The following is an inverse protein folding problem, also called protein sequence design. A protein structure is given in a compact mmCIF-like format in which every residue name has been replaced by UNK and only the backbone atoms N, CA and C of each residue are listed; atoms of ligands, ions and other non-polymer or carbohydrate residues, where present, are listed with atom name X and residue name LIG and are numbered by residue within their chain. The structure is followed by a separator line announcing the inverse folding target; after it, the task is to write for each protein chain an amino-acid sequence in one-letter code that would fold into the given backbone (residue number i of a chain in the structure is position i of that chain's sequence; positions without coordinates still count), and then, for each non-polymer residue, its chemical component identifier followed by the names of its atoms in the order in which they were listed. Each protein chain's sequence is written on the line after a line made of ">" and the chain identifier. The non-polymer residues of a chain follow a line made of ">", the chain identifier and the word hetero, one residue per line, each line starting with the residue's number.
data_IF_060848771898
#
_entry.id   IF_060848771898
#
_cell.length_a   1.000
_cell.length_b   1.000
_cell.length_c   1.000
_cell.angle_alpha   90.00
_cell.angle_beta   90.00
_cell.angle_gamma   90.00
#
_symmetry.space_group_name_H-M   'P 1'
#
loop_
_entity.id
_entity.type
_entity.pdbx_description
1 polymer ?
#
# COMPACT_ATOMS: atom_id res chain seq x y z
N UNK A 1 0.76 -1.34 29.75
CA UNK A 1 0.41 -1.54 28.76
C UNK A 1 0.80 -1.87 27.69
N UNK A 2 0.65 -2.98 27.21
CA UNK A 2 1.32 -4.11 26.23
C UNK A 2 0.85 -3.48 24.78
N UNK A 3 2.41 -3.18 24.29
CA UNK A 3 2.31 -2.21 23.03
C UNK A 3 2.26 -3.25 21.73
N UNK A 4 2.18 -4.70 22.06
CA UNK A 4 2.09 -5.80 21.59
C UNK A 4 0.73 -6.72 21.49
N UNK A 5 -0.51 -6.27 21.84
CA UNK A 5 -1.67 -7.03 22.43
C UNK A 5 -2.35 -7.15 20.92
N UNK A 6 -2.30 -8.61 20.53
CA UNK A 6 -3.15 -8.87 19.38
C UNK A 6 -4.19 -8.75 19.31
N UNK A 7 -5.20 -8.07 18.03
CA UNK A 7 -6.36 -8.29 17.88
C UNK A 7 -7.32 -9.46 18.37
N UNK A 8 -8.76 -9.53 18.53
CA UNK A 8 -9.33 -10.76 18.76
C UNK A 8 -9.47 -11.17 17.37
N UNK A 9 -9.92 -12.51 16.98
CA UNK A 9 -10.52 -12.97 15.58
C UNK A 9 -11.77 -12.65 15.48
N UNK A 10 -12.05 -11.82 14.47
CA UNK A 10 -13.29 -11.36 13.59
C UNK A 10 -13.95 -9.54 14.29
N UNK A 11 -12.63 -9.13 14.72
CA UNK A 11 -12.38 -7.55 14.58
C UNK A 11 -12.31 -7.24 13.04
N UNK A 12 -13.10 -5.93 13.06
CA UNK A 12 -13.04 -5.46 11.43
C UNK A 12 -12.17 -4.40 11.25
N UNK A 13 -10.81 -4.92 11.05
CA UNK A 13 -9.68 -3.55 12.12
C UNK A 13 -9.28 -2.92 10.49
N UNK A 14 -10.00 -2.93 9.17
CA UNK A 14 -9.71 -2.54 7.95
C UNK A 14 -10.59 -0.84 8.12
N UNK A 15 -11.81 -1.68 8.68
CA UNK A 15 -13.17 -0.52 8.78
C UNK A 15 -12.59 0.35 10.16
N UNK A 16 -11.85 0.27 10.88
CA UNK A 16 -11.45 0.59 12.27
C UNK A 16 -9.99 1.76 11.56
N UNK A 17 -9.34 1.17 10.81
CA UNK A 17 -8.34 1.73 10.16
C UNK A 17 -8.40 2.33 9.79
N UNK A 18 -9.29 2.66 8.62
CA UNK A 18 -10.32 3.58 7.67
C UNK A 18 -10.76 4.81 8.14
N UNK A 19 -11.58 4.66 9.04
CA UNK A 19 -11.63 5.36 10.21
C UNK A 19 -11.31 6.17 10.84
N UNK A 20 -9.95 5.89 11.70
CA UNK A 20 -9.28 6.46 12.59
C UNK A 20 -8.33 7.20 11.57
N UNK A 21 -8.11 7.07 10.07
CA UNK A 21 -7.32 7.84 9.32
C UNK A 21 -8.37 9.29 7.96
N UNK A 22 -9.74 8.33 8.55
CA UNK A 22 -10.47 9.51 7.21
C UNK A 22 -11.09 10.41 8.65
N UNK A 23 -11.10 10.32 9.49
CA UNK A 23 -12.00 11.19 10.57
C UNK A 23 -11.28 12.54 11.14
N UNK A 24 -9.72 12.27 11.16
CA UNK A 24 -9.00 13.21 11.62
C UNK A 24 -9.12 14.28 9.73
N UNK A 25 -8.98 13.85 8.97
CA UNK A 25 -8.69 14.06 7.42
C UNK A 25 -9.75 14.63 6.99
N UNK A 26 -11.31 14.88 7.52
CA UNK A 26 -12.07 15.78 7.26
C UNK A 26 -12.29 16.95 8.07
N UNK A 27 -11.41 16.70 9.64
CA UNK A 27 -11.20 17.90 10.16
C UNK A 27 -10.04 18.69 9.50
N UNK A 28 -9.23 17.92 9.03
CA UNK A 28 -8.02 19.06 8.23
C UNK A 28 -8.80 19.91 7.25
N UNK A 29 -9.37 19.39 6.49
CA UNK A 29 -9.94 19.97 5.51
C UNK A 29 -10.78 21.37 5.64
N UNK A 30 -11.81 20.97 6.68
CA UNK A 30 -12.48 22.38 7.55
C UNK A 30 -11.51 23.30 7.65
N UNK A 31 -10.44 22.98 8.66
CA UNK A 31 -9.26 23.93 9.20
C UNK A 31 -9.05 24.83 8.00
N UNK A 32 -8.49 24.29 6.72
CA UNK A 32 -7.94 24.80 5.49
C UNK A 32 -8.45 25.72 5.04
N UNK A 33 -9.94 25.76 5.17
CA UNK A 33 -11.08 26.67 4.93
C UNK A 33 -11.00 28.05 5.32
N UNK A 34 -11.18 27.53 6.73
CA UNK A 34 -11.29 28.85 7.91
C UNK A 34 -10.17 29.34 8.05
N UNK A 35 -9.01 28.86 7.50
CA UNK A 35 -7.88 29.54 7.97
C UNK A 35 -7.55 30.74 6.86
N UNK A 36 -7.74 31.59 6.74
CA UNK A 36 -7.51 32.65 5.52
C UNK A 36 -6.51 33.24 5.67
N UNK A 37 -5.40 32.92 6.29
CA UNK A 37 -4.20 33.58 6.16
C UNK A 37 -3.28 32.86 5.43
N UNK A 38 -2.07 33.26 4.99
CA UNK A 38 -1.09 32.88 3.79
C UNK A 38 -0.86 31.90 4.66
N UNK A 39 -1.22 30.55 4.34
CA UNK A 39 -0.76 29.29 3.97
C UNK A 39 -0.09 29.47 2.25
N UNK A 40 0.92 29.61 2.38
CA UNK A 40 1.60 29.43 0.83
C UNK A 40 1.48 28.27 0.21
N UNK A 41 0.86 28.08 -1.46
CA UNK A 41 1.07 27.72 -2.29
C UNK A 41 1.23 25.68 -1.82
N UNK A 42 2.93 25.76 -1.31
CA UNK A 42 3.17 24.43 -0.92
C UNK A 42 2.55 23.98 0.21
N UNK A 43 2.05 24.95 0.95
CA UNK A 43 1.63 24.08 2.28
C UNK A 43 0.32 23.64 2.11
N UNK A 44 -0.36 23.56 1.08
CA UNK A 44 -1.91 23.32 0.92
C UNK A 44 -1.37 21.92 -0.05
N UNK A 45 -0.83 21.79 -0.62
CA UNK A 45 -0.61 20.17 -1.54
C UNK A 45 0.66 19.58 -0.65
N UNK A 46 0.71 19.66 0.83
CA UNK A 46 1.56 19.16 1.45
C UNK A 46 0.47 18.12 2.56
N UNK A 47 -0.23 18.81 2.79
CA UNK A 47 -1.79 17.95 3.54
C UNK A 47 -2.80 16.78 2.66
N UNK A 48 -3.61 16.64 3.16
CA UNK A 48 -4.42 16.01 2.86
C UNK A 48 -4.13 15.15 1.25
N UNK A 49 -3.83 15.82 0.12
CA UNK A 49 -3.78 15.05 -1.23
C UNK A 49 -2.89 14.94 -1.44
N UNK A 50 -1.34 14.88 -0.55
CA UNK A 50 -0.54 14.04 -0.42
C UNK A 50 -0.78 13.02 -0.52
N UNK A 51 -1.20 12.43 1.48
CA UNK A 51 -1.64 11.14 1.85
C UNK A 51 -2.93 10.46 0.91
N UNK A 52 -3.45 11.17 0.17
CA UNK A 52 -4.24 10.54 -1.27
C UNK A 52 -3.43 9.91 -1.86
N UNK A 53 -2.10 10.74 -2.69
CA UNK A 53 -1.44 10.26 -3.58
C UNK A 53 -0.46 9.25 -3.40
N UNK A 54 0.34 8.96 -1.65
CA UNK A 54 0.49 7.91 -1.04
C UNK A 54 -0.26 6.43 -1.08
N UNK A 55 -1.59 6.99 -0.53
CA UNK A 55 -2.30 5.98 -0.91
C UNK A 55 -2.77 5.42 -2.09
N UNK A 56 -2.61 5.84 -3.01
CA UNK A 56 -3.30 6.01 -4.45
C UNK A 56 -2.11 5.09 -5.23
N UNK A 57 -0.65 5.15 -4.45
CA UNK A 57 0.83 4.86 -5.18
C UNK A 57 0.90 5.87 -6.26
N UNK A 58 0.29 6.74 -6.29
CA UNK A 58 0.78 7.87 -7.72
C UNK A 58 2.16 8.54 -7.86
N UNK A 59 2.60 8.77 -9.14
CA UNK A 59 3.76 9.42 -9.46
C UNK A 59 3.86 10.50 -8.93
N UNK A 60 4.69 11.36 -7.55
CA UNK A 60 4.87 12.62 -7.21
C UNK A 60 4.98 12.98 -8.37
N UNK A 61 4.24 14.68 -8.75
CA UNK A 61 5.18 15.72 -9.59
C UNK A 61 6.43 16.56 -9.07
N UNK A 62 6.41 16.05 -8.16
CA UNK A 62 7.92 16.89 -7.91
C UNK A 62 8.74 15.88 -7.01
N UNK A 63 9.52 14.48 -8.09
CA UNK A 63 10.07 13.37 -8.08
C UNK A 63 11.21 13.89 -7.48
N UNK A 64 11.49 13.35 -6.51
CA UNK A 64 12.74 12.94 -6.08
C UNK A 64 13.94 11.59 -7.04
N UNK A 65 14.91 12.20 -6.97
CA UNK A 65 16.12 11.31 -7.96
C UNK A 65 16.16 10.09 -6.63
N UNK A 66 16.36 9.02 -6.93
CA UNK A 66 16.57 8.58 -5.15
C UNK A 66 17.96 7.39 -5.61
N UNK A 67 18.98 6.81 -4.97
CA UNK A 67 19.82 6.30 -5.49
C UNK A 67 19.41 5.07 -5.30
N UNK A 68 19.92 4.25 -6.58
CA UNK A 68 19.75 2.40 -7.05
C UNK A 68 20.91 1.70 -6.07
N UNK A 69 22.30 1.78 -5.80
CA UNK A 69 23.01 1.50 -4.95
C UNK A 69 23.64 2.01 -3.33
N UNK A 70 24.32 1.68 -2.73
CA UNK A 70 24.97 1.94 -1.59
C UNK A 70 26.15 2.37 -2.19
N UNK A 71 26.89 3.47 -2.13
CA UNK A 71 28.05 4.12 -2.67
C UNK A 71 28.33 5.86 -2.08
N UNK A 72 29.96 6.67 -2.26
CA UNK A 72 29.88 7.14 -2.06
C UNK A 72 29.54 8.46 -2.77
N UNK A 73 29.49 9.88 -2.35
CA UNK A 73 28.52 10.57 -3.61
C UNK A 73 29.80 11.38 -3.85
N UNK A 74 29.86 11.47 -5.43
CA UNK A 74 30.62 12.42 -6.39
C UNK A 74 30.17 13.30 -6.94
N UNK A 75 30.12 14.89 -7.10
CA UNK A 75 28.86 15.79 -7.60
C UNK A 75 29.88 16.25 -8.44
N UNK A 76 29.72 16.23 -10.00
CA UNK A 76 29.86 17.07 -10.98
C UNK A 76 29.20 18.40 -11.47
N UNK A 77 29.58 19.46 -11.23
CA UNK A 77 29.01 20.62 -11.59
C UNK A 77 29.59 21.26 -13.19
N UNK A 78 28.94 20.42 -13.95
CA UNK A 78 29.74 21.30 -15.55
C UNK A 78 28.25 21.96 -15.76
N UNK A 79 28.92 23.29 -16.47
CA UNK A 79 28.67 24.55 -16.70
C UNK A 79 26.96 24.28 -17.46
N UNK A 80 26.69 22.91 -17.66
CA UNK A 80 25.41 22.13 -18.63
C UNK A 80 24.67 21.58 -18.05
N UNK A 81 25.01 20.79 -17.45
CA UNK A 81 25.17 19.77 -16.25
C UNK A 81 25.09 19.44 -15.32
N UNK A 82 24.52 19.04 -14.03
CA UNK A 82 24.90 18.53 -12.62
C UNK A 82 24.49 17.04 -12.75
N UNK A 83 25.55 16.28 -12.86
CA UNK A 83 25.66 14.91 -12.68
C UNK A 83 26.00 14.62 -11.14
N UNK A 84 25.59 12.99 -11.04
CA UNK A 84 25.96 13.40 -9.29
C UNK A 84 26.51 11.45 -9.60
N UNK A 85 27.74 10.89 -9.04
CA UNK A 85 28.07 9.66 -9.21
C UNK A 85 28.24 9.14 -7.98
N UNK A 86 27.21 8.23 -7.97
CA UNK A 86 27.09 6.89 -6.55
C UNK A 86 28.11 6.53 -7.19
N UNK A 87 29.29 6.13 -6.37
CA UNK A 87 30.60 4.88 -6.69
C UNK A 87 30.24 3.74 -5.51
N UNK A 88 30.00 2.74 -5.65
CA UNK A 88 30.44 1.74 -4.77
C UNK A 88 31.37 0.81 -4.76
N UNK A 89 31.63 -0.03 -4.19
CA UNK A 89 33.32 -1.05 -4.86
C UNK A 89 32.85 -1.54 -6.01
N UNK A 90 31.94 -2.03 -6.36
CA UNK A 90 31.54 -2.86 -7.69
C UNK A 90 30.96 -2.49 -8.40
N UNK A 91 30.07 -1.06 -8.09
CA UNK A 91 29.15 -0.42 -9.28
C UNK A 91 29.41 1.04 -9.28
N UNK A 92 29.33 1.73 -10.47
CA UNK A 92 29.21 3.19 -10.23
C UNK A 92 27.82 3.57 -11.11
N UNK A 93 27.08 4.32 -10.17
CA UNK A 93 25.66 5.31 -10.93
C UNK A 93 26.24 6.70 -11.48
N UNK A 94 25.48 6.71 -12.75
CA UNK A 94 25.46 8.19 -12.62
C UNK A 94 23.84 8.88 -12.82
N UNK A 95 23.67 9.69 -12.41
CA UNK A 95 22.45 10.50 -12.09
C UNK A 95 22.29 11.81 -12.66
N UNK A 96 21.75 11.87 -13.74
CA UNK A 96 21.68 13.65 -14.36
C UNK A 96 20.83 14.18 -13.48
N UNK A 97 20.74 15.34 -13.27
CA UNK A 97 19.96 16.20 -12.35
C UNK A 97 18.98 17.33 -13.20
N UNK A 98 18.30 16.84 -13.23
CA UNK A 98 17.32 18.62 -14.06
C UNK A 98 17.68 19.64 -12.97
N UNK A 99 17.43 20.48 -14.40
CA UNK A 99 17.82 22.23 -14.26
C UNK A 99 16.91 22.72 -12.91
N UNK A 100 17.48 23.31 -11.77
CA UNK A 100 16.63 23.78 -10.91
C UNK A 100 16.23 22.63 -9.69
N UNK A 101 16.27 21.65 -9.75
CA UNK A 101 16.52 20.65 -8.66
C UNK A 101 17.46 21.02 -7.92
N UNK A 102 17.18 20.76 -6.41
CA UNK A 102 18.15 21.12 -4.99
C UNK A 102 18.68 20.01 -4.91
N UNK A 103 19.63 19.72 -4.39
CA UNK A 103 20.88 18.89 -4.13
C UNK A 103 20.74 18.61 -2.48
N UNK A 104 20.17 17.70 -1.67
CA UNK A 104 19.69 17.16 -0.81
C UNK A 104 21.14 16.36 -0.32
N UNK A 105 22.07 16.22 -0.91
CA UNK A 105 23.89 15.55 -0.36
C UNK A 105 24.60 16.29 -0.86
N UNK A 106 25.87 16.18 -0.50
CA UNK A 106 27.14 17.17 -0.69
C UNK A 106 27.99 15.99 -1.23
N UNK A 107 29.40 16.87 -1.99
CA UNK A 107 30.32 15.95 -2.30
C UNK A 107 30.79 15.22 -1.50
N UNK A 108 31.15 13.38 -1.33
CA UNK A 108 31.99 13.26 -0.50
C UNK A 108 30.87 12.08 0.53
N UNK A 109 29.50 12.86 0.36
CA UNK A 109 28.85 11.94 1.28
C UNK A 109 28.75 10.23 1.30
N UNK A 110 27.83 9.68 2.43
CA UNK A 110 27.75 8.39 1.86
C UNK A 110 26.48 7.91 1.60
N UNK A 111 25.90 7.61 0.86
CA UNK A 111 24.30 7.19 0.35
C UNK A 111 24.27 6.07 0.55
N UNK A 112 22.62 5.21 1.24
CA UNK A 112 22.43 3.92 0.78
C UNK A 112 21.33 4.19 -0.13
N UNK A 113 21.07 2.83 -0.83
CA UNK A 113 20.10 2.43 -1.30
C UNK A 113 18.48 3.09 -0.94
N UNK A 114 17.72 3.89 -2.02
CA UNK A 114 16.60 4.42 -1.72
C UNK A 114 16.65 5.78 -0.92
N UNK A 115 17.69 6.12 -0.57
CA UNK A 115 17.99 7.50 -0.30
C UNK A 115 18.06 8.44 -1.25
N UNK A 116 17.07 9.61 -1.19
CA UNK A 116 16.71 10.77 -1.94
C UNK A 116 18.45 11.69 -2.06
N UNK A 117 18.82 12.01 -3.44
CA UNK A 117 19.84 12.48 -4.24
C UNK A 117 19.22 14.13 -3.88
N UNK A 118 17.99 14.46 -4.48
CA UNK A 118 17.49 15.64 -4.54
C UNK A 118 16.18 15.92 -3.96
N UNK A 119 15.73 17.08 -3.53
CA UNK A 119 14.83 17.61 -2.82
C UNK A 119 13.23 17.28 -3.50
N UNK A 120 12.70 16.40 -2.99
CA UNK A 120 11.15 15.91 -3.51
C UNK A 120 10.25 14.63 -2.69
N UNK A 121 9.40 14.26 -3.24
CA UNK A 121 8.69 13.18 -3.09
C UNK A 121 9.00 12.11 -3.69
N UNK A 122 9.43 11.21 -2.79
CA UNK A 122 9.73 9.66 -3.70
C UNK A 122 8.23 8.53 -3.91
N UNK A 123 8.83 8.09 -5.37
CA UNK A 123 8.12 7.12 -5.87
C UNK A 123 7.81 5.87 -5.21
N UNK A 124 6.78 5.78 -4.54
CA UNK A 124 6.95 4.47 -3.60
C UNK A 124 7.36 3.02 -4.65
N UNK A 125 6.54 3.05 -6.27
CA UNK A 125 7.57 2.06 -6.95
C UNK A 125 8.78 2.24 -7.12
N UNK A 126 9.24 2.92 -6.92
CA UNK A 126 10.79 2.81 -7.07
C UNK A 126 11.54 1.88 -5.82
N UNK A 127 10.83 2.71 -4.53
CA UNK A 127 11.35 1.87 -3.66
C UNK A 127 10.95 0.41 -3.48
N UNK A 128 10.25 0.16 -3.40
CA UNK A 128 9.42 -1.42 -3.72
C UNK A 128 10.87 -1.89 -4.76
N UNK A 129 10.93 -1.99 -6.14
CA UNK A 129 11.93 -2.15 -6.54
C UNK A 129 13.52 -2.16 -5.81
N UNK A 130 13.79 -1.02 -5.39
CA UNK A 130 15.03 -1.20 -4.07
C UNK A 130 15.49 -1.46 -3.20
N UNK A 131 14.08 -1.37 -2.37
CA UNK A 131 14.09 -1.46 -0.71
C UNK A 131 13.33 -2.87 -0.62
N UNK A 132 12.18 -3.66 -1.72
CA UNK A 132 11.53 -4.06 -1.58
C UNK A 132 10.45 -3.76 -0.11
N UNK A 133 9.79 -4.74 0.10
CA UNK A 133 8.01 -4.22 0.91
C UNK A 133 8.47 -3.81 2.21
N UNK A 134 9.41 -3.73 2.80
CA UNK A 134 10.22 -3.49 3.68
C UNK A 134 10.23 -2.12 3.88
N UNK A 135 10.82 -1.90 2.78
CA UNK A 135 11.32 -0.41 2.58
C UNK A 135 9.62 0.74 1.89
N UNK A 136 8.94 -0.22 1.61
CA UNK A 136 7.66 0.57 1.42
C UNK A 136 6.68 0.98 2.44
N UNK A 137 6.62 0.10 3.44
CA UNK A 137 6.45 -0.24 4.53
C UNK A 137 6.59 1.11 5.56
N UNK A 138 7.94 1.05 5.81
CA UNK A 138 8.61 2.41 6.53
C UNK A 138 8.19 3.66 5.68
N UNK A 139 8.16 3.76 4.07
CA UNK A 139 8.41 5.08 3.73
C UNK A 139 6.75 5.19 3.87
N UNK A 140 5.58 4.50 3.57
CA UNK A 140 4.51 5.17 3.84
C UNK A 140 3.32 5.83 5.03
N UNK A 141 4.21 4.98 6.22
CA UNK A 141 3.93 5.25 7.61
C UNK A 141 4.76 6.31 8.26
N UNK A 142 6.00 6.42 7.58
CA UNK A 142 5.95 7.57 7.73
C UNK A 142 6.13 8.65 6.88
N UNK A 143 6.24 8.91 5.69
CA UNK A 143 5.16 10.19 5.14
C UNK A 143 3.80 10.50 5.47
N UNK A 144 3.01 9.40 5.98
CA UNK A 144 1.37 9.77 5.99
C UNK A 144 1.49 10.22 7.81
N UNK A 145 2.39 9.60 8.57
CA UNK A 145 2.81 10.14 9.73
C UNK A 145 3.09 11.34 9.94
N UNK A 146 3.64 12.17 8.90
CA UNK A 146 4.59 13.24 9.07
C UNK A 146 3.51 14.01 8.47
N UNK A 147 2.69 13.86 7.76
CA UNK A 147 1.07 14.68 7.32
C UNK A 147 0.41 15.25 8.41
N UNK A 148 0.17 14.08 9.31
CA UNK A 148 -0.86 14.04 10.45
C UNK A 148 -0.33 15.03 11.44
N UNK A 149 1.00 14.39 11.65
CA UNK A 149 1.86 15.09 12.88
C UNK A 149 2.08 16.52 12.92
N UNK A 150 2.35 17.26 11.65
CA UNK A 150 2.47 18.23 10.90
C UNK A 150 1.20 19.17 11.45
N UNK A 151 -0.10 18.69 11.22
CA UNK A 151 -1.28 18.97 11.74
C UNK A 151 -2.22 18.75 13.31
N UNK A 152 -1.03 18.60 14.22
CA UNK A 152 -1.24 18.23 15.36
C UNK A 152 -2.23 16.95 16.13
N UNK A 153 -2.11 16.33 15.07
CA UNK A 153 -2.91 14.80 15.07
C UNK A 153 -1.97 13.49 15.18
N UNK A 154 -2.06 12.70 16.11
CA UNK A 154 -1.74 11.56 16.53
C UNK A 154 -2.47 10.82 16.06
N UNK A 155 -2.07 9.79 14.80
CA UNK A 155 -2.63 8.42 14.38
C UNK A 155 -1.83 7.36 15.24
N UNK A 156 -2.07 6.34 15.16
CA UNK A 156 -1.12 4.77 15.64
C UNK A 156 -0.81 4.23 14.22
N UNK A 157 0.42 4.12 14.02
CA UNK A 157 0.89 3.34 12.86
C UNK A 157 0.27 1.76 12.41
N UNK A 158 -0.27 1.24 13.22
CA UNK A 158 -1.19 -0.18 12.57
C UNK A 158 -1.93 -0.05 12.17
N UNK A 159 -2.47 1.26 11.85
CA UNK A 159 -4.04 2.03 10.87
C UNK A 159 -3.45 2.07 9.47
N UNK A 160 -2.28 2.66 9.61
CA UNK A 160 -1.58 3.11 8.37
C UNK A 160 -0.78 1.57 7.52
N UNK A 161 -0.16 0.68 8.28
CA UNK A 161 0.01 -0.95 8.47
C UNK A 161 -1.05 -1.74 7.75
N UNK A 162 -1.85 -1.48 8.62
CA UNK A 162 -3.29 -2.29 7.58
C UNK A 162 -3.30 -2.27 6.19
N UNK A 163 -3.63 -0.51 6.07
CA UNK A 163 -3.95 -0.08 4.67
C UNK A 163 -2.80 -0.68 3.45
N UNK A 164 -1.55 0.07 4.53
CA UNK A 164 -0.39 -0.57 3.16
C UNK A 164 0.08 -1.58 2.91
N UNK A 165 -0.45 -3.28 3.94
CA UNK A 165 -0.44 -4.09 3.69
C UNK A 165 -1.51 -5.02 2.75
N UNK A 166 -2.89 -4.40 2.21
CA UNK A 166 -3.69 -4.86 1.26
C UNK A 166 -3.22 -3.83 0.12
N UNK A 167 -2.48 -2.78 0.11
CA UNK A 167 -1.55 -2.07 -1.47
C UNK A 167 -0.64 -3.28 -1.85
N UNK A 168 -0.16 -3.95 -1.43
CA UNK A 168 0.98 -5.07 -1.35
C UNK A 168 0.56 -6.31 -1.76
N UNK A 169 -0.62 -6.75 -1.25
CA UNK A 169 -1.41 -7.91 -0.85
C UNK A 169 -1.08 -8.84 -2.42
N UNK A 170 -1.30 -8.05 -3.31
CA UNK A 170 -1.32 -9.30 -4.70
C UNK A 170 0.55 -8.87 -5.63
N UNK A 171 0.69 -10.03 -6.00
CA UNK A 171 1.38 -10.27 -6.85
C UNK A 171 1.10 -10.30 -8.32
N UNK A 172 2.27 -9.71 -9.61
CA UNK A 172 2.12 -10.04 -10.88
C UNK A 172 3.02 -11.48 -11.27
N UNK A 173 2.27 -12.10 -11.60
CA UNK A 173 3.02 -13.51 -12.31
C UNK A 173 3.83 -13.26 -13.88
N UNK A 174 5.21 -13.32 -13.41
CA UNK A 174 5.83 -13.13 -14.64
C UNK A 174 6.22 -14.60 -15.22
N UNK A 175 6.14 -15.83 -14.91
CA UNK A 175 6.46 -16.90 -15.70
C UNK A 175 5.68 -18.34 -14.95
N UNK A 176 4.85 -18.73 -15.54
CA UNK A 176 3.88 -19.48 -15.08
C UNK A 176 4.26 -21.19 -14.55
N UNK A 177 5.64 -21.44 -15.22
CA UNK A 177 5.82 -22.21 -14.75
C UNK A 177 4.51 -23.57 -15.17
N UNK A 178 4.36 -24.77 -14.26
CA UNK A 178 3.92 -25.92 -14.45
C UNK A 178 2.39 -25.60 -13.37
N UNK A 179 2.08 -24.50 -13.70
CA UNK A 179 0.97 -23.69 -12.04
C UNK A 179 -0.25 -23.56 -13.20
N UNK A 180 -1.04 -23.29 -12.68
CA UNK A 180 -2.34 -23.08 -13.32
C UNK A 180 -2.56 -21.54 -13.51
N UNK A 181 -1.83 -20.79 -13.08
CA UNK A 181 -1.73 -19.49 -13.29
C UNK A 181 -1.30 -19.05 -14.70
N UNK A 182 -2.01 -17.66 -14.90
CA UNK A 182 -1.45 -17.21 -16.16
C UNK A 182 -0.50 -15.88 -16.04
N UNK A 183 0.55 -16.14 -16.44
CA UNK A 183 1.27 -15.00 -16.55
C UNK A 183 0.97 -13.64 -17.00
N UNK A 184 1.49 -12.58 -16.53
CA UNK A 184 0.81 -11.21 -16.53
C UNK A 184 -0.45 -10.97 -15.70
N UNK A 185 -0.98 -12.36 -14.95
CA UNK A 185 -2.29 -11.83 -14.15
C UNK A 185 -2.07 -11.76 -12.40
N UNK A 186 -3.04 -10.55 -11.69
CA UNK A 186 -2.46 -10.54 -10.96
C UNK A 186 -3.29 -11.62 -10.04
N UNK A 187 -2.57 -12.09 -8.71
CA UNK A 187 -2.47 -12.98 -7.67
C UNK A 187 -2.25 -12.92 -6.67
N UNK A 188 -3.45 -13.15 -5.61
CA UNK A 188 -2.94 -12.78 -4.54
C UNK A 188 -1.60 -13.38 -3.52
N UNK A 189 -0.51 -13.09 -2.80
CA UNK A 189 0.72 -13.32 -2.63
C UNK A 189 0.55 -14.71 -1.98
N UNK A 190 -0.69 -15.35 -0.92
CA UNK A 190 -1.13 -16.36 -0.05
C UNK A 190 -1.58 -17.38 -1.67
N UNK A 191 -2.57 -17.51 -2.31
CA UNK A 191 -2.95 -18.45 -3.42
C UNK A 191 -1.56 -18.30 -4.55
N UNK A 192 -0.55 -17.69 -4.33
CA UNK A 192 0.58 -17.88 -5.25
C UNK A 192 1.56 -18.97 -4.25
N UNK A 193 1.58 -18.20 -3.21
CA UNK A 193 2.78 -19.61 -2.42
C UNK A 193 2.03 -20.56 -2.48
N UNK A 194 0.70 -20.72 -2.17
CA UNK A 194 0.03 -22.27 -1.90
C UNK A 194 -0.03 -23.23 -3.41
N UNK A 195 -0.08 -22.41 -4.23
CA UNK A 195 -0.28 -23.35 -5.76
C UNK A 195 1.39 -23.41 -5.93
N UNK A 196 2.30 -22.86 -5.57
CA UNK A 196 3.47 -22.78 -6.08
C UNK A 196 3.87 -24.19 -4.80
N UNK A 197 3.87 -24.22 -3.85
CA UNK A 197 4.25 -25.33 -3.14
C UNK A 197 3.51 -26.55 -3.33
N UNK A 198 2.18 -26.91 -3.82
CA UNK A 198 1.48 -27.25 -4.47
C UNK A 198 2.59 -28.49 -5.88
N UNK A 199 2.47 -27.42 -6.91
CA UNK A 199 4.00 -27.81 -8.02
C UNK A 199 4.96 -28.10 -7.84
N UNK A 200 5.79 -27.64 -6.87
CA UNK A 200 6.81 -28.10 -6.36
C UNK A 200 6.51 -29.86 -5.50
N UNK A 201 5.71 -30.11 -4.94
CA UNK A 201 4.87 -31.26 -3.67
C UNK A 201 5.20 -32.41 -5.06
N UNK A 202 4.90 -31.82 -6.18
CA UNK A 202 4.44 -32.50 -7.50
C UNK A 202 5.53 -32.92 -8.59
N UNK A 203 6.99 -31.94 -8.18
CA UNK A 203 8.08 -32.29 -8.52
C UNK A 203 8.04 -31.60 -10.06
N UNK A 204 7.49 -30.33 -10.02
CA UNK A 204 6.67 -29.87 -11.71
C UNK A 204 8.00 -28.36 -11.24
N UNK A 205 7.91 -27.52 -12.09
CA UNK A 205 8.77 -25.79 -11.78
C UNK A 205 7.47 -24.71 -11.34
N UNK A 206 7.85 -23.88 -10.42
CA UNK A 206 7.32 -23.23 -9.37
C UNK A 206 7.04 -22.03 -10.71
N UNK A 207 5.92 -20.93 -10.50
CA UNK A 207 5.79 -19.73 -11.10
C UNK A 207 6.75 -19.02 -10.29
N UNK A 208 7.09 -17.37 -11.52
CA UNK A 208 7.73 -16.70 -10.95
C UNK A 208 6.95 -15.51 -10.73
N UNK A 209 7.27 -14.29 -9.59
CA UNK A 209 6.62 -13.30 -9.83
C UNK A 209 7.27 -11.86 -9.26
N UNK A 210 6.69 -10.93 -9.27
CA UNK A 210 6.88 -9.72 -8.96
C UNK A 210 5.96 -9.16 -8.13
N UNK A 211 6.43 -8.40 -7.08
CA UNK A 211 5.82 -7.68 -6.23
C UNK A 211 5.31 -6.64 -7.04
N UNK A 212 4.05 -6.37 -6.95
CA UNK A 212 3.19 -5.04 -7.32
C UNK A 212 2.67 -3.90 -6.28
N UNK A 213 2.77 -3.15 -6.31
CA UNK A 213 2.31 -1.98 -4.97
C UNK A 213 0.59 -1.12 -6.06
N UNK A 214 -0.07 -1.48 -5.62
CA UNK A 214 -1.43 -1.35 -5.55
C UNK A 214 -2.18 0.30 -5.11
N UNK A 215 -2.45 1.04 -5.76
CA UNK A 215 -3.09 2.15 -5.27
C UNK A 215 -4.72 1.48 -4.37
N UNK A 216 -5.26 2.42 -3.63
CA UNK A 216 -6.41 1.71 -2.40
C UNK A 216 -6.98 1.38 -3.48
N UNK A 217 -7.78 2.01 -4.51
CA UNK A 217 -8.71 1.98 -5.51
C UNK A 217 -8.74 1.00 -6.20
N UNK A 218 -7.30 0.77 -6.76
CA UNK A 218 -7.01 -0.80 -7.26
C UNK A 218 -6.86 -1.77 -6.46
N UNK A 219 -6.38 -1.70 -5.46
CA UNK A 219 -6.64 -2.77 -4.38
C UNK A 219 -7.95 -3.33 -4.06
N UNK A 220 -8.91 -2.18 -3.95
CA UNK A 220 -9.91 -2.27 -4.06
C UNK A 220 -11.32 -3.16 -4.91
N UNK A 221 -11.04 -2.92 -6.47
CA UNK A 221 -10.96 -3.68 -7.25
C UNK A 221 -10.29 -4.50 -7.87
N UNK A 222 -9.29 -5.12 -7.48
CA UNK A 222 -8.68 -6.46 -7.85
C UNK A 222 -8.80 -7.75 -6.51
N UNK A 223 -9.99 -7.05 -5.65
CA UNK A 223 -10.48 -8.24 -4.92
C UNK A 223 -10.95 -9.60 -5.81
N UNK A 224 -10.96 -10.93 -5.00
CA UNK A 224 -12.19 -11.85 -5.13
C UNK A 224 -13.21 -12.19 -5.20
N UNK A 225 -14.29 -11.08 -4.10
CA UNK A 225 -15.90 -10.66 -4.28
C UNK A 225 -15.76 -10.04 -5.59
N UNK A 226 -16.52 -10.33 -6.37
CA UNK A 226 -17.05 -9.62 -7.27
C UNK A 226 -18.35 -8.35 -7.16
N UNK A 227 -19.08 -9.17 -6.00
CA UNK A 227 -20.15 -8.41 -5.09
C UNK A 227 -19.39 -7.08 -4.62
N UNK A 228 -18.45 -7.08 -3.78
CA UNK A 228 -17.59 -6.51 -2.83
C UNK A 228 -16.98 -5.25 -4.23
N UNK A 229 -16.39 -5.53 -5.57
CA UNK A 229 -15.81 -4.77 -6.18
C UNK A 229 -16.91 -3.97 -7.13
N UNK A 230 -17.87 -4.32 -7.38
CA UNK A 230 -19.00 -4.02 -8.19
C UNK A 230 -20.16 -3.34 -7.44
N UNK A 231 -20.06 -3.27 -6.06
CA UNK A 231 -20.44 -1.84 -5.00
C UNK A 231 -19.47 -0.70 -4.92
N UNK A 232 -18.55 -0.81 -5.39
CA UNK A 232 -17.29 0.09 -5.03
C UNK A 232 -17.30 1.27 -6.33
N UNK A 233 -17.37 0.49 -7.56
CA UNK A 233 -16.98 1.26 -8.59
C UNK A 233 -16.76 0.14 -10.03
N UNK A 234 -17.31 1.09 -11.36
CA UNK A 234 -17.43 -0.02 -12.56
C UNK A 234 -18.37 -0.84 -12.05
N UNK A 235 -19.34 -0.60 -11.95
CA UNK A 235 -20.82 -2.11 -11.38
C UNK A 235 -20.66 -2.46 -12.56
N UNK A 236 -21.19 -2.11 -13.91
CA UNK A 236 -21.09 -2.63 -15.31
C UNK A 236 -20.13 -3.72 -15.68
N UNK A 237 -19.09 -3.37 -15.68
CA UNK A 237 -18.05 -3.73 -15.83
C UNK A 237 -18.00 -5.05 -15.49
N UNK A 238 -17.52 -4.75 -13.89
CA UNK A 238 -17.30 -5.77 -12.75
C UNK A 238 -18.25 -7.41 -13.40
N UNK A 239 -19.59 -6.75 -12.74
CA UNK A 239 -20.84 -8.14 -13.26
C UNK A 239 -20.68 -8.14 -14.48
N UNK A 240 -20.27 -7.68 -15.74
CA UNK A 240 -19.73 -8.69 -17.19
C UNK A 240 -18.96 -9.53 -17.01
N UNK A 241 -17.68 -8.68 -16.75
CA UNK A 241 -16.72 -9.60 -16.37
C UNK A 241 -16.90 -10.96 -15.86
N UNK A 242 -17.60 -10.87 -14.41
CA UNK A 242 -17.84 -12.03 -13.72
C UNK A 242 -18.88 -12.61 -14.23
N UNK A 243 -19.86 -12.10 -15.00
CA UNK A 243 -20.92 -13.43 -16.04
C UNK A 243 -20.10 -14.22 -16.86
N UNK A 244 -19.46 -13.22 -17.73
CA UNK A 244 -18.87 -13.77 -18.55
C UNK A 244 -17.79 -15.03 -18.09
N UNK A 245 -16.85 -14.90 -17.11
CA UNK A 245 -16.10 -15.80 -16.26
C UNK A 245 -16.67 -17.02 -15.80
N UNK A 246 -18.37 -16.56 -15.42
CA UNK A 246 -18.63 -17.83 -14.20
C UNK A 246 -18.39 -17.45 -12.65
N UNK A 247 -17.99 -16.45 -12.52
CA UNK A 247 -17.05 -16.41 -11.29
C UNK A 247 -18.31 -16.48 -10.25
N UNK A 248 -18.15 -17.14 -8.81
CA UNK A 248 -18.50 -17.78 -7.74
C UNK A 248 -17.95 -16.85 -6.44
N UNK A 249 -19.58 -16.18 -5.90
CA UNK A 249 -18.97 -15.35 -4.77
C UNK A 249 -19.11 -16.21 -3.53
N UNK A 250 -17.94 -16.36 -3.18
CA UNK A 250 -17.68 -16.91 -1.80
C UNK A 250 -18.41 -16.35 -0.24
N UNK A 251 -18.67 -15.51 -0.31
CA UNK A 251 -19.05 -14.34 0.46
C UNK A 251 -18.45 -14.86 2.04
N UNK A 252 -17.02 -14.82 1.70
CA UNK A 252 -15.89 -14.35 2.71
C UNK A 252 -16.00 -13.02 3.88
N UNK A 253 -15.93 -12.16 2.68
CA UNK A 253 -15.60 -10.45 3.02
C UNK A 253 -17.05 -9.90 3.95
N UNK A 254 -16.87 -9.04 4.50
CA UNK A 254 -17.78 -7.72 5.14
C UNK A 254 -18.93 -7.84 4.26
N UNK A 255 -18.72 -6.93 2.84
CA UNK A 255 -19.34 -6.24 2.23
C UNK A 255 -20.50 -6.90 1.88
N UNK A 256 -19.96 -7.91 0.75
CA UNK A 256 -20.96 -9.02 0.12
C UNK A 256 -22.15 -9.34 1.20
N UNK A 257 -21.46 -10.01 2.25
CA UNK A 257 -22.45 -10.40 3.38
C UNK A 257 -23.51 -9.30 3.94
N UNK A 258 -22.92 -8.01 3.72
CA UNK A 258 -23.89 -6.84 3.97
C UNK A 258 -25.07 -6.52 2.54
N UNK A 259 -24.21 -6.41 1.87
CA UNK A 259 -25.31 -6.89 0.32
C UNK A 259 -26.32 -7.62 0.45
N UNK A 260 -26.06 -8.64 0.51
CA UNK A 260 -26.87 -10.22 0.55
C UNK A 260 -27.55 -10.01 1.68
N UNK A 261 -27.36 -9.32 2.95
CA UNK A 261 -28.29 -9.43 3.92
C UNK A 261 -28.13 -10.24 5.21
N UNK A 262 -27.16 -10.79 4.52
CA UNK A 262 -26.29 -11.96 5.57
C UNK A 262 -25.61 -11.06 6.71
N UNK A 263 -25.67 -11.53 7.78
CA UNK A 263 -24.55 -11.73 8.88
C UNK A 263 -23.26 -11.05 8.63
N UNK A 264 -22.27 -10.17 8.95
CA UNK A 264 -21.34 -10.22 8.58
C UNK A 264 -20.20 -11.09 9.35
N UNK A 265 -19.32 -11.67 9.11
CA UNK A 265 -18.33 -12.54 9.32
C UNK A 265 -17.39 -12.07 10.47
N UNK A 266 -18.04 -11.04 11.35
CA UNK A 266 -17.11 -10.32 12.22
C UNK A 266 -17.85 -10.06 13.55
N UNK A 267 -17.42 -9.95 14.62
CA UNK A 267 -18.03 -10.07 16.13
C UNK A 267 -19.22 -10.86 16.00
N UNK A 268 -20.16 -10.60 16.70
CA UNK A 268 -21.49 -11.93 16.64
C UNK A 268 -21.76 -12.19 15.90
N UNK A 269 -21.83 -12.02 14.46
CA UNK A 269 -22.10 -12.71 12.92
C UNK A 269 -20.65 -13.85 12.95
N UNK A 270 -19.70 -14.26 13.73
CA UNK A 270 -18.89 -15.23 13.48
C UNK A 270 -19.49 -16.29 13.51
N UNK A 271 -18.66 -17.64 13.04
CA UNK A 271 -19.65 -19.01 12.96
C UNK A 271 -19.30 -19.86 14.09
N UNK A 272 -18.42 -19.00 15.27
CA UNK A 272 -18.84 -19.88 16.85
C UNK A 272 -19.65 -19.69 17.65
N UNK A 273 -20.52 -18.28 16.95
CA UNK A 273 -22.13 -17.48 17.78
C UNK A 273 -23.22 -17.89 17.47
N UNK A 274 -22.93 -18.89 16.34
CA UNK A 274 -24.31 -19.55 15.57
C UNK A 274 -24.64 -20.29 16.37
N UNK A 275 -23.71 -21.47 16.56
CA UNK A 275 -24.18 -22.19 17.85
C UNK A 275 -24.16 -22.25 18.95
N UNK A 276 -24.50 -21.06 19.66
CA UNK A 276 -24.30 -20.91 21.09
C UNK A 276 -26.02 -21.05 21.57
N UNK A 277 -25.82 -22.35 22.30
CA UNK A 277 -27.49 -22.60 23.13
C UNK A 277 -27.48 -21.83 24.40
N UNK A 278 -28.26 -20.86 25.12
CA UNK A 278 -28.00 -20.49 26.23
C UNK A 278 -29.26 -21.35 26.78
N UNK A 279 -28.64 -22.26 27.93
CA UNK A 279 -29.22 -22.58 29.05
C UNK A 279 -29.36 -22.35 29.95
N UNK A 280 -30.79 -22.08 30.56
CA UNK A 280 -30.96 -21.33 32.15
C UNK A 280 -31.55 -22.49 33.03
N UNK A 281 -30.28 -22.99 33.45
CA UNK A 281 -31.09 -24.06 34.88
C UNK A 281 -31.55 -23.12 35.47
N UNK A 282 -33.04 -23.20 35.67
CA UNK A 282 -34.07 -22.92 36.49
C UNK A 282 -33.07 -23.07 38.02
N UNK A 283 -32.24 -22.95 38.61
CA UNK A 283 -31.72 -23.09 40.23
C UNK A 283 -33.18 -22.88 41.24
N UNK A 284 -34.23 -24.20 41.74
CA UNK A 284 -34.86 -24.46 42.60
C UNK A 284 -34.43 -24.57 43.75
#
# INVERSE_FOLDING_TARGET
>A
MCIRDRVNIGEAVGIIAAQSIGEPGTQLTMRTIHSGGVAGVADITQGLPRVEELFEARKPKGLAIISEIDGKISVSDDKKKKEVTVQSKDDAKTYTIPFGAKLKVKDGDKISAGQPITEGSINPNEILAINGTEGVYEYLVQEVQKVYRNQGVDINDKHIEVIARQMLKKVRVEDNGDTSMFAGSLVDVHDFEDENERVVAAGGRPATCKRVLLGITKASLATESFLSAASFQETTRVLTEAAVKGKTDELIGLKENVIIGKLIPAGTGMKQYRNVHISTEQTE
#
